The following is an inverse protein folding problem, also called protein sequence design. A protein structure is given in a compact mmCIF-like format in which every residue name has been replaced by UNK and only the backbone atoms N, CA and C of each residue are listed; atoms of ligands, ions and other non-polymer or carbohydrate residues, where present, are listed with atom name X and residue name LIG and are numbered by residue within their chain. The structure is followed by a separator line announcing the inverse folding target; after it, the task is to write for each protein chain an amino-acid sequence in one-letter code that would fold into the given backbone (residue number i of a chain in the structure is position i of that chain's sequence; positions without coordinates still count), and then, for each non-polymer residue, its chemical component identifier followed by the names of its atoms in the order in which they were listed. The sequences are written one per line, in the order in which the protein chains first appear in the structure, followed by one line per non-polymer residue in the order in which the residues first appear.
data_IF_757903682488
#
_entry.id   IF_757903682488
#
_cell.length_a   1.000
_cell.length_b   1.000
_cell.length_c   1.000
_cell.angle_alpha   90.00
_cell.angle_beta   90.00
_cell.angle_gamma   90.00
#
_symmetry.space_group_name_H-M   'P 1'
#
loop_
_entity.id
_entity.type
_entity.pdbx_description
1 polymer ?
#
# COMPACT_ATOMS: atom_id res chain seq x y z
N UNK A 1 12.77 13.51 -13.06
CA UNK A 1 11.25 13.76 -12.23
C UNK A 1 10.58 12.88 -11.70
N UNK A 2 10.71 13.13 -10.26
CA UNK A 2 9.86 11.74 -9.69
C UNK A 2 7.68 12.21 -10.45
N UNK A 3 7.20 11.08 -10.86
CA UNK A 3 6.32 11.61 -11.33
C UNK A 3 5.36 11.71 -10.04
N UNK A 4 4.12 12.02 -10.43
CA UNK A 4 3.64 12.70 -9.18
C UNK A 4 2.91 11.14 -8.96
N UNK A 5 2.34 10.57 -7.61
CA UNK A 5 1.78 9.86 -6.91
C UNK A 5 2.28 8.75 -6.99
N UNK A 6 3.71 8.08 -7.34
CA UNK A 6 4.50 7.02 -6.98
C UNK A 6 4.75 6.92 -5.48
N UNK A 7 4.90 5.64 -5.26
CA UNK A 7 4.46 5.08 -4.17
C UNK A 7 5.49 3.84 -3.68
N UNK A 8 6.08 3.13 -3.03
CA UNK A 8 7.21 2.33 -2.44
C UNK A 8 6.12 0.78 -2.24
N UNK A 9 6.37 -0.33 -2.91
CA UNK A 9 5.73 -1.35 -1.99
C UNK A 9 6.40 -1.74 -0.88
N UNK A 10 6.45 -1.89 0.16
CA UNK A 10 6.92 -2.00 1.40
C UNK A 10 7.73 -3.62 1.42
N UNK A 11 6.72 -4.58 0.85
CA UNK A 11 7.69 -5.65 0.59
C UNK A 11 9.11 -6.09 -0.53
N UNK A 12 8.67 -5.22 -1.80
CA UNK A 12 9.48 -5.81 -2.71
C UNK A 12 10.58 -4.59 -3.41
N UNK A 13 9.80 -3.39 -2.28
CA UNK A 13 10.68 -1.98 -2.55
C UNK A 13 10.33 -1.27 -3.71
N UNK A 14 9.76 -1.92 -4.98
CA UNK A 14 9.11 -1.72 -6.24
C UNK A 14 8.23 0.03 -5.86
N UNK A 15 8.83 0.66 -7.03
CA UNK A 15 8.07 2.44 -6.86
C UNK A 15 7.35 2.09 -8.17
N UNK A 16 6.01 2.14 -7.92
CA UNK A 16 4.82 2.09 -9.31
C UNK A 16 3.59 3.55 -8.96
N UNK A 17 2.96 3.86 -9.54
CA UNK A 17 1.92 4.27 -9.00
C UNK A 17 0.79 3.80 -8.38
N UNK A 18 0.71 4.76 -7.71
CA UNK A 18 -0.30 4.81 -6.62
C UNK A 18 -1.67 3.78 -7.19
N UNK A 19 -2.14 3.83 -8.22
CA UNK A 19 -3.29 3.41 -8.86
C UNK A 19 -2.92 2.06 -9.36
N UNK A 20 -1.81 1.71 -9.54
CA UNK A 20 -1.49 0.24 -9.50
C UNK A 20 -0.48 -0.84 -8.54
N UNK A 21 -0.75 -0.03 -7.06
CA UNK A 21 -0.70 -0.40 -6.37
C UNK A 21 -1.61 -0.69 -5.10
N UNK A 22 -2.25 -1.90 -4.38
CA UNK A 22 -3.05 -2.11 -3.29
C UNK A 22 -2.41 -1.21 -1.95
N UNK A 23 -3.51 -0.72 -1.59
CA UNK A 23 -3.64 0.89 -0.12
C UNK A 23 -3.67 -0.44 0.47
N UNK A 24 -3.38 -0.65 1.85
CA UNK A 24 -3.28 -1.30 2.95
C UNK A 24 -3.69 0.16 4.06
N UNK A 25 -5.15 0.08 4.72
CA UNK A 25 -4.99 1.49 5.57
C UNK A 25 -5.05 0.39 6.75
N UNK A 26 -4.55 1.29 8.00
CA UNK A 26 -4.84 0.81 9.40
C UNK A 26 -5.53 2.16 9.16
N UNK A 27 -6.52 1.63 9.94
CA UNK A 27 -7.68 2.86 9.94
C UNK A 27 -7.34 3.05 11.75
N UNK A 28 -8.39 4.59 12.51
CA UNK A 28 -7.97 5.08 13.23
C UNK A 28 -9.43 5.38 13.59
N UNK A 29 -10.24 5.01 14.77
CA UNK A 29 -9.36 5.01 16.20
C UNK A 29 -9.43 3.48 16.08
N UNK A 30 -9.76 2.72 15.31
CA UNK A 30 -10.24 1.44 15.96
C UNK A 30 -9.58 0.03 15.40
N UNK A 31 -8.07 0.75 14.46
CA UNK A 31 -7.19 0.00 14.09
C UNK A 31 -7.19 -1.10 13.24
N UNK A 32 -8.10 -1.14 12.74
CA UNK A 32 -8.96 -2.13 11.31
C UNK A 32 -7.81 -2.38 10.52
N UNK A 33 -7.68 -3.33 9.71
CA UNK A 33 -7.34 -3.01 8.16
C UNK A 33 -7.99 -3.20 7.23
N UNK A 34 -7.97 -2.47 6.40
CA UNK A 34 -8.92 -2.36 5.20
C UNK A 34 -8.18 -2.24 3.94
N UNK A 35 -8.86 -2.43 2.90
CA UNK A 35 -8.12 -2.32 1.49
C UNK A 35 -8.45 -1.32 1.07
N UNK A 36 -8.07 0.00 -0.02
CA UNK A 36 -7.76 1.06 -0.38
C UNK A 36 -9.13 1.96 0.42
N UNK A 37 -9.69 1.69 1.69
CA UNK A 37 -10.96 2.24 1.90
C UNK A 37 -10.57 2.86 3.40
N UNK A 38 -11.07 3.54 3.93
CA UNK A 38 -10.79 4.29 5.46
C UNK A 38 -9.83 5.43 5.76
N UNK A 39 -9.83 5.95 6.92
CA UNK A 39 -8.64 6.88 7.43
C UNK A 39 -7.76 6.54 8.16
N UNK A 40 -6.54 6.55 8.16
CA UNK A 40 -5.77 6.35 8.85
C UNK A 40 -4.15 6.32 8.27
N UNK A 41 -3.51 5.32 8.93
CA UNK A 41 -1.82 5.09 8.24
C UNK A 41 -2.06 4.18 6.87
N UNK A 42 -0.97 4.75 6.04
CA UNK A 42 -1.84 3.80 4.89
C UNK A 42 -0.13 2.82 4.06
N UNK A 43 0.18 2.26 3.79
CA UNK A 43 1.33 1.66 3.21
C UNK A 43 0.46 1.01 1.64
N UNK A 44 1.68 0.60 0.81
CA UNK A 44 1.19 0.26 -0.20
C UNK A 44 1.74 -1.53 -0.59
N UNK A 45 1.40 -1.96 -1.04
CA UNK A 45 1.53 -3.63 -2.11
C UNK A 45 1.64 -4.05 -3.43
N UNK A 46 2.79 -4.05 -3.89
CA UNK A 46 2.34 -4.67 -5.27
C UNK A 46 0.95 -6.08 -5.54
N UNK A 47 0.33 -6.23 -6.07
CA UNK A 47 -1.20 -6.79 -6.63
C UNK A 47 -0.70 -8.15 -6.74
N UNK A 48 0.76 -8.62 -6.19
CA UNK A 48 1.25 -10.25 -6.47
C UNK A 48 1.25 -11.15 -4.74
N UNK A 49 1.06 -12.05 -5.40
CA UNK A 49 0.88 -13.10 -3.74
C UNK A 49 2.19 -12.88 -3.22
N UNK A 50 3.21 -12.87 -3.56
CA UNK A 50 4.68 -12.69 -3.22
C UNK A 50 4.77 -11.54 -2.43
N UNK A 51 4.29 -10.10 -2.72
CA UNK A 51 4.15 -9.32 -1.81
C UNK A 51 3.49 -9.16 -0.87
N UNK A 52 2.31 -10.22 -0.73
CA UNK A 52 1.58 -10.58 0.52
C UNK A 52 1.69 -11.44 1.53
N UNK A 53 2.76 -12.33 1.11
CA UNK A 53 3.09 -13.68 1.92
C UNK A 53 5.11 -13.24 2.21
N UNK A 54 5.48 -11.94 1.82
CA UNK A 54 6.83 -12.27 1.89
C UNK A 54 6.83 -10.96 3.62
N UNK A 55 7.11 -11.37 4.07
CA UNK A 55 7.20 -10.99 5.35
C UNK A 55 8.23 -12.20 6.29
#
# INVERSE_FOLDING_TARGET
MAEKNHRRCISCRQTAHRNTLWRIVRTFPDHQIQLDEGMGRSAYLCPQASCLTST
#
